data_IF_172017508386
#
_entry.id   IF_172017508386
#
_cell.length_a   1.000
_cell.length_b   1.000
_cell.length_c   1.000
_cell.angle_alpha   90.00
_cell.angle_beta   90.00
_cell.angle_gamma   90.00
#
_symmetry.space_group_name_H-M   'P 1'
#
loop_
_entity.id
_entity.type
_entity.pdbx_description
1 polymer ?
#
# COMPACT_ATOMS: atom_id res chain seq x y z
N UNK A 1 -12.22 -56.82 11.98
CA UNK A 1 -12.21 -56.08 11.19
C UNK A 1 -10.94 -55.43 11.57
N UNK A 2 -9.46 -55.70 10.97
CA UNK A 2 -8.60 -55.26 11.33
C UNK A 2 -8.11 -54.10 10.19
N UNK A 3 -8.02 -52.79 9.64
CA UNK A 3 -7.37 -52.13 8.93
C UNK A 3 -5.63 -52.48 8.27
N UNK A 4 -5.97 -52.90 7.21
CA UNK A 4 -4.14 -53.12 7.32
C UNK A 4 -3.48 -52.07 7.16
N UNK A 5 -1.83 -52.24 7.85
CA UNK A 5 -1.17 -51.03 8.15
C UNK A 5 -0.36 -50.18 6.80
N UNK A 6 -0.81 -50.64 5.28
CA UNK A 6 -0.02 -50.85 3.99
C UNK A 6 -1.16 -49.17 3.74
N UNK A 7 -2.43 -49.26 4.20
CA UNK A 7 -3.34 -48.26 3.16
C UNK A 7 -2.67 -47.11 4.57
N UNK A 8 -2.21 -46.96 5.24
CA UNK A 8 -2.15 -45.52 5.86
C UNK A 8 -0.66 -45.45 5.47
N UNK A 9 0.67 -45.91 5.75
CA UNK A 9 1.52 -45.62 4.68
C UNK A 9 1.35 -45.28 3.52
N UNK A 10 0.35 -45.40 2.53
CA UNK A 10 -0.50 -44.80 0.92
C UNK A 10 -0.82 -43.51 1.22
N UNK A 11 -1.85 -43.13 2.66
CA UNK A 11 -2.04 -42.23 2.96
C UNK A 11 -0.80 -41.32 3.42
N UNK A 12 -0.38 -41.45 4.51
CA UNK A 12 1.10 -40.25 4.44
C UNK A 12 1.39 -40.43 3.23
N UNK A 13 1.85 -40.85 2.73
CA UNK A 13 3.24 -40.72 1.37
C UNK A 13 2.20 -40.07 0.28
N UNK A 14 0.64 -39.62 0.16
CA UNK A 14 0.01 -38.79 -0.71
C UNK A 14 -0.20 -37.66 0.11
N UNK A 15 -0.59 -37.77 0.95
CA UNK A 15 -0.14 -36.24 1.90
C UNK A 15 1.34 -35.75 1.98
N UNK A 16 2.21 -36.46 2.11
CA UNK A 16 3.80 -35.82 1.78
C UNK A 16 3.50 -35.21 0.66
N UNK A 17 3.60 -36.33 -0.01
CA UNK A 17 3.93 -35.82 -1.64
C UNK A 17 2.89 -34.31 -2.26
N UNK A 18 1.70 -34.23 -1.75
CA UNK A 18 0.74 -33.08 -1.64
C UNK A 18 1.25 -31.88 -1.23
N UNK A 19 1.48 -32.28 0.04
CA UNK A 19 2.20 -30.98 0.98
C UNK A 19 3.51 -30.75 0.34
N UNK A 20 4.36 -31.32 -0.25
CA UNK A 20 6.06 -30.99 -0.99
C UNK A 20 5.47 -30.53 -2.48
N UNK A 21 4.38 -30.81 -3.45
CA UNK A 21 3.85 -29.65 -4.45
C UNK A 21 3.63 -28.63 -3.63
N UNK A 22 2.43 -28.26 -2.95
CA UNK A 22 1.72 -27.45 -2.65
C UNK A 22 3.14 -26.36 -1.93
N UNK A 23 4.06 -26.70 -1.35
CA UNK A 23 5.58 -26.08 -1.01
C UNK A 23 5.84 -25.48 -2.09
N UNK A 24 6.50 -26.19 -3.05
CA UNK A 24 7.00 -26.34 -4.48
C UNK A 24 6.55 -25.04 -5.26
N UNK A 25 5.15 -25.15 -5.44
CA UNK A 25 4.52 -24.08 -6.10
C UNK A 25 4.59 -22.94 -5.59
N UNK A 26 4.15 -22.50 -4.10
CA UNK A 26 3.79 -21.58 -3.08
C UNK A 26 5.18 -21.48 -2.90
N UNK A 27 6.39 -21.72 -3.31
CA UNK A 27 7.95 -20.99 -3.32
C UNK A 27 8.44 -20.35 -4.37
N UNK A 28 7.92 -21.16 -5.19
CA UNK A 28 8.68 -21.26 -6.60
C UNK A 28 7.84 -19.98 -7.76
N UNK A 29 6.47 -20.30 -7.55
CA UNK A 29 5.62 -19.25 -8.74
C UNK A 29 5.81 -17.93 -8.46
N UNK A 30 5.61 -17.66 -7.26
CA UNK A 30 6.17 -15.92 -7.17
C UNK A 30 7.41 -15.46 -7.34
N UNK A 31 8.54 -16.50 -6.88
CA UNK A 31 9.71 -16.02 -7.59
C UNK A 31 9.59 -15.83 -8.83
N UNK A 32 9.44 -16.83 -9.61
CA UNK A 32 9.35 -16.47 -11.30
C UNK A 32 8.45 -15.25 -11.74
N UNK A 33 7.49 -15.02 -11.06
CA UNK A 33 6.45 -13.84 -11.93
C UNK A 33 7.53 -12.47 -11.27
N UNK A 34 8.06 -12.52 -9.69
CA UNK A 34 9.21 -11.16 -9.74
C UNK A 34 10.70 -11.14 -10.68
N UNK A 35 10.88 -12.16 -11.09
CA UNK A 35 12.04 -12.14 -11.74
C UNK A 35 11.88 -11.99 -13.20
N UNK A 36 10.30 -12.32 -13.79
CA UNK A 36 10.22 -11.67 -14.81
C UNK A 36 9.40 -10.40 -15.23
N UNK A 37 9.08 -9.70 -13.95
CA UNK A 37 8.44 -8.32 -13.60
C UNK A 37 9.64 -7.38 -13.51
N UNK A 38 11.11 -8.08 -12.95
CA UNK A 38 12.63 -7.34 -12.73
C UNK A 38 12.89 -7.08 -14.17
N UNK A 39 12.97 -8.16 -14.72
CA UNK A 39 13.76 -8.37 -16.44
C UNK A 39 12.82 -7.01 -17.33
N UNK A 40 11.35 -7.47 -17.11
CA UNK A 40 10.67 -6.11 -17.72
C UNK A 40 11.08 -4.58 -17.34
N UNK A 41 11.44 -4.60 -16.52
CA UNK A 41 11.41 -3.39 -15.47
C UNK A 41 13.39 -2.97 -16.30
N UNK A 42 14.09 -3.61 -15.93
CA UNK A 42 15.80 -3.82 -16.73
C UNK A 42 15.59 -3.51 -18.41
N UNK A 43 14.25 -4.22 -18.49
CA UNK A 43 14.80 -4.02 -20.29
C UNK A 43 14.08 -3.04 -20.99
N UNK A 44 13.00 -2.23 -19.94
CA UNK A 44 12.49 -0.67 -19.90
C UNK A 44 13.66 0.32 -20.45
N UNK A 45 14.61 0.13 -19.31
CA UNK A 45 15.43 1.12 -18.80
C UNK A 45 14.41 2.11 -17.55
N UNK A 46 15.81 3.17 -17.42
CA UNK A 46 15.35 4.13 -16.73
C UNK A 46 14.23 5.11 -17.37
N UNK A 47 13.11 5.54 -16.68
CA UNK A 47 12.46 6.47 -17.13
C UNK A 47 12.44 7.73 -16.23
N UNK A 48 12.57 9.29 -16.64
CA UNK A 48 12.97 10.55 -16.37
C UNK A 48 11.69 10.65 -15.56
N UNK A 49 12.14 10.92 -14.65
CA UNK A 49 10.45 11.44 -13.33
C UNK A 49 10.17 12.66 -14.51
N UNK A 50 8.76 12.69 -14.05
CA UNK A 50 8.16 13.91 -14.49
C UNK A 50 8.41 15.72 -13.94
N UNK A 51 8.39 16.72 -14.69
CA UNK A 51 8.96 17.59 -13.75
C UNK A 51 7.52 18.13 -13.42
N UNK A 52 6.33 17.62 -13.62
CA UNK A 52 5.04 18.11 -13.32
C UNK A 52 4.51 17.35 -12.10
N UNK A 53 4.99 16.45 -11.30
CA UNK A 53 4.78 15.76 -9.90
C UNK A 53 5.38 16.06 -8.56
N UNK A 54 4.93 16.15 -7.95
CA UNK A 54 5.41 16.80 -6.66
C UNK A 54 4.89 15.79 -5.62
N UNK A 55 5.88 15.12 -4.76
CA UNK A 55 5.69 14.43 -3.58
C UNK A 55 5.89 14.54 -2.60
N UNK A 56 4.90 14.86 -1.71
CA UNK A 56 4.89 16.07 -0.88
C UNK A 56 4.96 14.91 0.48
N UNK A 57 6.00 14.60 0.98
CA UNK A 57 6.36 13.37 1.75
C UNK A 57 5.59 13.98 3.36
N UNK A 58 5.96 12.71 4.24
CA UNK A 58 6.05 12.74 5.76
C UNK A 58 7.14 12.36 6.61
N UNK A 59 8.21 13.05 6.21
CA UNK A 59 9.56 12.67 6.95
C UNK A 59 9.62 12.96 8.20
N UNK A 60 11.23 12.49 8.46
CA UNK A 60 11.53 13.11 10.10
C UNK A 60 12.06 14.23 10.48
N UNK A 61 11.91 15.22 9.59
CA UNK A 61 12.60 16.89 9.60
C UNK A 61 10.73 17.06 9.69
N UNK A 62 9.60 17.19 9.14
CA UNK A 62 8.56 17.58 9.57
C UNK A 62 7.94 16.57 10.71
N UNK A 63 7.79 15.53 11.04
CA UNK A 63 7.74 14.82 12.49
C UNK A 63 8.40 15.84 13.98
N UNK A 64 9.84 16.42 13.54
CA UNK A 64 10.58 16.97 14.27
C UNK A 64 9.58 18.19 14.68
N UNK A 65 8.79 18.61 13.75
CA UNK A 65 8.63 19.89 13.34
C UNK A 65 7.16 20.05 13.73
N UNK A 66 6.47 19.29 13.59
CA UNK A 66 4.57 19.28 13.30
C UNK A 66 4.37 18.54 15.14
N UNK A 67 5.56 17.24 15.08
CA UNK A 67 4.90 16.38 15.84
C UNK A 67 4.83 14.95 16.32
N UNK A 68 4.56 14.34 16.79
CA UNK A 68 4.74 12.55 15.95
C UNK A 68 3.51 12.16 15.54
N UNK A 69 3.85 11.15 14.63
CA UNK A 69 2.18 10.94 13.67
C UNK A 69 1.62 9.66 14.48
N UNK A 70 0.60 9.57 13.94
CA UNK A 70 -0.48 9.92 13.62
C UNK A 70 -1.00 11.13 13.60
N UNK A 71 -0.95 12.19 12.69
CA UNK A 71 -1.38 13.61 13.20
C UNK A 71 -2.80 13.98 12.96
N UNK A 72 -3.16 14.92 13.53
CA UNK A 72 -4.75 14.99 13.60
C UNK A 72 -5.12 15.65 11.94
N UNK A 73 -6.72 15.20 11.80
CA UNK A 73 -6.76 15.50 10.13
C UNK A 73 -6.67 16.87 9.80
N UNK A 74 -7.19 17.87 11.00
CA UNK A 74 -6.93 19.25 10.84
C UNK A 74 -5.10 20.02 10.36
N UNK A 75 -4.33 19.27 10.48
CA UNK A 75 -3.17 19.18 10.21
C UNK A 75 -3.03 18.83 8.36
N UNK A 76 -3.56 17.90 8.32
CA UNK A 76 -3.64 17.61 6.61
C UNK A 76 -4.54 18.56 6.08
N UNK A 77 -5.76 19.02 6.66
CA UNK A 77 -6.38 19.92 5.63
C UNK A 77 -5.50 20.67 5.80
N UNK A 78 -5.05 21.53 6.47
CA UNK A 78 -4.08 22.97 6.17
C UNK A 78 -3.06 22.62 5.34
N UNK A 79 -2.12 21.48 5.14
CA UNK A 79 -1.53 21.02 4.53
C UNK A 79 -2.41 21.17 2.84
N UNK A 80 -3.53 20.65 2.63
CA UNK A 80 -4.02 20.47 1.54
C UNK A 80 -4.83 21.73 1.04
N UNK A 81 -4.81 22.73 1.84
CA UNK A 81 -5.40 23.99 1.27
C UNK A 81 -4.16 24.47 1.02
N UNK A 82 -2.72 24.76 1.19
CA UNK A 82 -1.91 25.36 0.76
C UNK A 82 -1.65 24.45 -0.75
N UNK A 83 -1.82 23.71 -0.51
CA UNK A 83 -1.17 22.78 -2.06
C UNK A 83 -2.53 23.37 -2.97
N UNK A 84 -3.59 23.52 -2.47
CA UNK A 84 -4.89 24.08 -3.43
C UNK A 84 -4.24 25.29 -4.01
N UNK A 85 -3.52 26.24 -3.05
CA UNK A 85 -3.52 27.09 -3.74
C UNK A 85 -2.30 27.00 -5.41
N UNK A 86 -1.25 26.23 -5.02
CA UNK A 86 -0.62 26.02 -6.28
C UNK A 86 -1.59 25.48 -7.46
N UNK A 87 -2.68 25.34 -7.58
CA UNK A 87 -3.90 24.63 -8.91
C UNK A 87 -3.33 23.45 -9.23
N UNK A 88 -3.07 22.39 -8.56
CA UNK A 88 -2.77 20.99 -8.99
C UNK A 88 -4.31 20.22 -10.17
N UNK A 89 -3.41 19.64 -10.70
CA UNK A 89 -4.93 18.95 -11.87
C UNK A 89 -5.28 17.99 -11.26
N UNK A 90 -4.68 17.42 -10.45
CA UNK A 90 -5.29 16.16 -8.98
C UNK A 90 -4.38 16.32 -8.07
N UNK A 91 -4.55 15.84 -6.98
CA UNK A 91 -4.03 15.55 -5.47
C UNK A 91 -4.83 14.04 -5.31
N UNK A 92 -3.41 13.52 -5.20
CA UNK A 92 -4.16 11.90 -4.32
C UNK A 92 -3.14 12.09 -2.75
N UNK A 93 -4.04 11.77 -1.85
CA UNK A 93 -3.58 11.69 -0.12
C UNK A 93 -3.91 10.32 -0.14
N UNK A 94 -2.77 9.73 -0.13
CA UNK A 94 -2.16 8.37 0.46
C UNK A 94 -2.02 8.55 2.19
N UNK A 95 -2.94 8.37 2.52
CA UNK A 95 -3.02 8.54 4.13
C UNK A 95 -4.03 7.42 4.31
N UNK A 96 -3.83 6.50 5.29
CA UNK A 96 -4.43 5.63 5.94
C UNK A 96 -5.34 6.30 7.40
N UNK A 97 -6.54 6.39 7.37
CA UNK A 97 -7.18 6.96 8.46
C UNK A 97 -7.72 5.54 9.36
N UNK A 98 -6.75 5.39 10.12
CA UNK A 98 -7.45 3.67 10.76
C UNK A 98 -7.78 4.33 12.44
N UNK A 99 -7.67 5.68 12.95
CA UNK A 99 -8.51 5.78 13.94
C UNK A 99 -9.21 6.41 14.19
N UNK A 100 -10.36 6.43 15.18
CA UNK A 100 -11.95 7.70 15.07
C UNK A 100 -10.60 8.87 15.32
N UNK A 101 -10.97 9.66 14.65
CA UNK A 101 -10.96 11.49 14.96
C UNK A 101 -11.92 12.19 15.51
N UNK A 102 -11.62 13.97 16.00
CA UNK A 102 -12.25 14.57 16.41
C UNK A 102 -13.82 14.42 15.23
N UNK A 103 -14.56 14.95 15.51
CA UNK A 103 -15.58 15.20 14.63
C UNK A 103 -15.33 16.18 13.47
N UNK A 104 -15.25 17.78 14.29
CA UNK A 104 -14.11 19.03 13.87
C UNK A 104 -13.02 18.61 12.87
N UNK A 105 -12.03 17.88 13.18
CA UNK A 105 -10.92 17.52 12.56
C UNK A 105 -11.43 16.90 11.14
N UNK A 106 -12.60 16.05 10.98
CA UNK A 106 -13.21 15.30 9.87
C UNK A 106 -13.90 16.29 9.04
N UNK A 107 -14.21 17.26 9.44
CA UNK A 107 -15.33 18.46 8.73
C UNK A 107 -14.19 19.15 7.92
N UNK A 108 -13.36 19.56 8.86
CA UNK A 108 -12.33 20.61 8.38
C UNK A 108 -11.45 19.65 7.54
N UNK A 109 -11.29 18.59 7.43
CA UNK A 109 -10.44 18.10 6.29
C UNK A 109 -11.48 17.56 5.04
N UNK A 110 -12.88 17.39 5.01
CA UNK A 110 -13.83 17.26 4.02
C UNK A 110 -14.20 18.53 3.70
N UNK A 111 -13.88 19.73 4.14
CA UNK A 111 -14.44 21.13 3.46
C UNK A 111 -13.28 21.00 2.75
N UNK A 112 -11.81 20.87 3.10
CA UNK A 112 -10.33 21.20 2.22
C UNK A 112 -10.65 20.39 1.44
N UNK A 113 -10.98 19.09 1.23
CA UNK A 113 -11.23 18.15 0.27
C UNK A 113 -12.21 18.55 -1.15
N UNK A 114 -13.54 19.48 -0.83
CA UNK A 114 -14.36 19.63 -1.14
C UNK A 114 -14.02 20.98 -2.37
N UNK A 115 -13.35 21.92 -1.81
CA UNK A 115 -12.67 23.08 -2.14
C UNK A 115 -11.57 22.98 -2.97
N UNK A 116 -10.91 22.02 -3.02
CA UNK A 116 -9.97 21.33 -3.39
C UNK A 116 -10.84 20.96 -5.00
N UNK A 117 -11.53 19.86 -4.81
CA UNK A 117 -12.44 19.42 -5.74
C UNK A 117 -11.88 18.15 -6.94
N UNK A 118 -10.30 18.04 -6.46
CA UNK A 118 -9.59 17.23 -7.62
C UNK A 118 -8.96 16.21 -6.60
N UNK A 119 -9.37 15.63 -5.58
CA UNK A 119 -8.76 15.08 -4.06
C UNK A 119 -9.19 13.69 -4.15
N UNK A 120 -8.11 12.68 -4.55
CA UNK A 120 -8.47 11.13 -4.35
C UNK A 120 -8.24 10.62 -3.82
N UNK A 121 -8.87 9.65 -2.82
CA UNK A 121 -8.64 8.95 -1.43
C UNK A 121 -8.19 7.34 -1.86
N UNK A 122 -7.34 6.59 -1.41
CA UNK A 122 -7.71 5.20 -1.37
C UNK A 122 -8.73 4.83 -0.71
N UNK A 123 -9.27 3.44 -1.62
CA UNK A 123 -10.48 2.58 -1.40
C UNK A 123 -9.91 1.64 -1.04
#
# INVERSE_FOLDING_TARGET
MRRTPLNWLRILLIWLVSLTAVFIVSSFVPSLSNASINMLFRLRGELPAPDDIVIVAIDDASLQKIGKYPWARSVIADGLDKITEGKPKAVGIDVIYAEESDAEDDEKLAQSIRKNGRVVLPT
#
